data_IF_535754741766
#
_entry.id   IF_535754741766
#
_cell.length_a   1.000
_cell.length_b   1.000
_cell.length_c   1.000
_cell.angle_alpha   90.00
_cell.angle_beta   90.00
_cell.angle_gamma   90.00
#
_symmetry.space_group_name_H-M   'P 1'
#
loop_
_entity.id
_entity.type
_entity.pdbx_description
1 polymer ?
#
# COMPACT_ATOMS: atom_id res chain seq x y z
N UNK A 1 -18.20 8.21 9.81
CA UNK A 1 -17.94 8.49 11.83
C UNK A 1 -16.48 7.30 11.93
N UNK A 2 -17.00 6.24 11.91
CA UNK A 2 -15.89 5.28 12.46
C UNK A 2 -14.78 5.36 11.85
N UNK A 3 -14.81 5.10 10.38
CA UNK A 3 -13.41 5.02 9.59
C UNK A 3 -12.47 6.14 9.41
N UNK A 4 -12.76 7.42 10.13
CA UNK A 4 -12.27 8.65 10.58
C UNK A 4 -11.85 8.92 12.01
N UNK A 5 -12.63 7.91 12.70
CA UNK A 5 -11.95 7.76 13.96
C UNK A 5 -10.76 7.28 13.98
N UNK A 6 -10.72 5.88 13.38
CA UNK A 6 -9.72 4.91 13.68
C UNK A 6 -8.65 5.53 12.81
N UNK A 7 -8.70 6.33 11.52
CA UNK A 7 -7.38 6.99 10.92
C UNK A 7 -6.84 8.00 11.82
N UNK A 8 -7.89 8.65 12.48
CA UNK A 8 -6.84 9.66 13.18
C UNK A 8 -6.22 8.80 14.59
N UNK A 9 -6.31 7.86 15.04
CA UNK A 9 -5.74 6.81 15.74
C UNK A 9 -4.68 6.39 15.47
N UNK A 10 -4.72 6.03 13.71
CA UNK A 10 -3.56 5.37 13.28
C UNK A 10 -2.35 6.67 13.20
N UNK A 11 -2.88 7.64 12.53
CA UNK A 11 -1.48 9.12 12.38
C UNK A 11 -1.55 9.19 14.02
N UNK A 12 -1.94 9.18 15.23
CA UNK A 12 -1.97 9.70 16.20
C UNK A 12 -0.41 8.94 16.49
N UNK A 13 -0.72 7.38 16.37
CA UNK A 13 0.11 6.42 16.86
C UNK A 13 1.51 6.63 15.85
N UNK A 14 0.94 7.35 15.00
CA UNK A 14 2.77 7.32 13.66
C UNK A 14 2.64 6.50 12.62
N UNK A 15 1.36 5.69 12.67
CA UNK A 15 1.28 4.88 11.99
C UNK A 15 0.73 5.13 10.33
N UNK A 16 2.10 4.25 9.53
CA UNK A 16 1.88 4.95 8.17
C UNK A 16 0.91 3.62 7.61
N UNK A 17 -0.21 3.93 6.86
CA UNK A 17 -1.24 2.53 6.32
C UNK A 17 -0.55 1.66 5.49
N UNK A 18 0.30 2.60 4.32
CA UNK A 18 0.87 2.09 3.05
C UNK A 18 1.99 0.88 3.49
N UNK A 19 2.60 1.41 5.02
CA UNK A 19 3.86 0.70 5.14
C UNK A 19 3.26 -1.18 5.77
N UNK A 20 3.03 -1.51 5.25
CA UNK A 20 2.54 -3.09 5.91
C UNK A 20 3.49 -3.99 5.31
N UNK A 21 4.02 -5.14 6.28
CA UNK A 21 4.60 -5.98 5.59
C UNK A 21 4.44 -7.09 6.77
N UNK A 22 3.19 -7.45 6.66
CA UNK A 22 2.57 -8.33 7.61
C UNK A 22 3.25 -9.85 7.24
N UNK A 23 3.77 -10.11 6.07
CA UNK A 23 3.77 -11.75 5.58
C UNK A 23 5.56 -11.59 5.48
N UNK A 24 6.02 -10.15 6.17
CA UNK A 24 7.27 -11.13 6.43
C UNK A 24 7.71 -11.18 7.27
N UNK A 25 7.22 -12.15 7.72
CA UNK A 25 7.38 -13.30 9.37
C UNK A 25 8.44 -13.63 9.52
N UNK A 26 9.55 -13.21 10.58
CA UNK A 26 10.59 -13.41 11.06
C UNK A 26 10.69 -14.74 11.95
N UNK A 27 11.18 -15.67 11.93
CA UNK A 27 11.00 -17.13 12.73
C UNK A 27 12.46 -17.38 13.19
N UNK A 28 12.70 -16.66 14.94
CA UNK A 28 13.71 -16.53 15.61
C UNK A 28 14.09 -18.00 15.89
N UNK A 29 12.97 -19.20 16.23
CA UNK A 29 12.87 -20.74 16.32
C UNK A 29 13.07 -21.55 15.61
N UNK A 30 13.17 -21.17 13.81
CA UNK A 30 12.66 -22.18 12.68
C UNK A 30 13.84 -23.13 13.39
N UNK A 31 13.35 -24.62 13.24
CA UNK A 31 13.58 -25.67 13.31
C UNK A 31 13.58 -25.83 11.78
N UNK A 32 14.29 -26.64 10.96
CA UNK A 32 14.33 -26.37 9.56
C UNK A 32 13.14 -27.14 8.64
N UNK A 33 11.81 -27.03 9.64
CA UNK A 33 10.36 -28.27 8.92
C UNK A 33 9.43 -26.80 8.87
N UNK A 34 9.34 -25.59 9.60
CA UNK A 34 8.51 -25.03 10.20
C UNK A 34 8.53 -23.64 9.52
N UNK A 35 7.35 -23.74 8.12
CA UNK A 35 7.22 -22.06 7.27
C UNK A 35 5.89 -21.98 8.19
N UNK A 36 6.19 -20.33 8.22
CA UNK A 36 5.15 -19.21 8.59
C UNK A 36 3.73 -19.74 7.44
N UNK A 37 2.67 -20.30 8.45
CA UNK A 37 1.41 -20.30 7.44
C UNK A 37 0.44 -19.22 7.36
N UNK A 38 0.31 -18.81 6.17
CA UNK A 38 -0.75 -17.66 6.29
C UNK A 38 -2.27 -17.83 5.68
N UNK A 39 -3.31 -17.42 6.45
CA UNK A 39 -4.49 -18.04 6.28
C UNK A 39 -5.08 -17.67 4.79
N UNK A 40 -5.85 -18.57 4.41
CA UNK A 40 -6.79 -18.14 2.60
C UNK A 40 -7.08 -16.62 2.33
N UNK A 41 -6.50 -16.14 1.14
CA UNK A 41 -7.45 -14.90 1.06
C UNK A 41 -8.59 -14.63 1.11
N UNK A 42 -9.42 -16.22 1.08
CA UNK A 42 -10.90 -15.97 1.42
C UNK A 42 -11.04 -16.24 2.20
N UNK A 43 -10.62 -16.22 3.42
CA UNK A 43 -11.30 -16.43 5.00
C UNK A 43 -11.91 -15.14 5.68
N UNK A 44 -12.99 -14.88 5.70
CA UNK A 44 -13.50 -13.36 6.22
C UNK A 44 -14.01 -14.02 7.56
N UNK A 45 -12.97 -13.42 9.27
CA UNK A 45 -12.55 -14.03 10.15
C UNK A 45 -13.60 -12.55 10.61
N UNK A 46 -14.84 -12.88 10.56
CA UNK A 46 -15.70 -11.05 11.43
C UNK A 46 -15.71 -11.79 13.01
N UNK A 47 -15.24 -11.19 13.71
CA UNK A 47 -14.78 -11.17 15.34
C UNK A 47 -16.29 -11.43 15.68
N UNK A 48 -16.67 -12.51 16.48
CA UNK A 48 -18.11 -12.86 17.27
C UNK A 48 -17.57 -11.96 18.31
N UNK A 49 -18.67 -11.28 18.11
CA UNK A 49 -18.95 -9.94 19.32
C UNK A 49 -19.98 -10.74 20.30
N UNK A 50 -19.80 -11.34 21.22
CA UNK A 50 -20.91 -12.09 21.93
C UNK A 50 -21.43 -11.03 22.79
N UNK A 51 -22.58 -11.21 22.90
CA UNK A 51 -24.02 -10.00 23.41
C UNK A 51 -23.51 -10.30 25.16
N UNK A 52 -21.98 -9.69 25.29
CA UNK A 52 -21.93 -9.64 26.34
C UNK A 52 -22.22 -7.70 26.89
N UNK A 53 -22.21 -7.37 28.16
CA UNK A 53 -22.80 -5.53 28.13
C UNK A 53 -21.69 -5.32 28.01
N UNK A 54 -20.41 -5.82 28.19
CA UNK A 54 -19.33 -5.11 27.74
C UNK A 54 -18.92 -4.86 26.50
N UNK A 55 -19.69 -5.51 25.55
CA UNK A 55 -19.70 -5.24 24.04
C UNK A 55 -20.15 -4.08 23.03
N UNK A 56 -21.37 -3.45 24.28
CA UNK A 56 -22.38 -2.64 23.83
C UNK A 56 -21.53 -1.41 22.82
N UNK A 57 -20.68 -1.14 23.55
CA UNK A 57 -20.02 0.45 22.79
C UNK A 57 -19.25 -0.02 21.57
N UNK A 58 -19.28 -1.36 21.42
CA UNK A 58 -18.84 -1.89 20.39
C UNK A 58 -19.24 -1.72 19.16
N UNK A 59 -20.91 -2.33 19.53
CA UNK A 59 -22.00 -2.23 18.53
C UNK A 59 -22.23 -0.65 18.00
N UNK A 60 -21.72 0.18 18.47
CA UNK A 60 -22.14 1.46 18.06
C UNK A 60 -20.82 1.93 17.49
N UNK A 61 -19.85 1.16 17.26
CA UNK A 61 -19.07 1.42 15.99
C UNK A 61 -19.26 0.70 14.65
N UNK A 62 -19.56 1.92 14.40
CA UNK A 62 -20.21 1.25 12.43
C UNK A 62 -18.39 0.65 12.36
N UNK A 63 -18.41 -0.62 12.32
CA UNK A 63 -17.22 -1.21 12.07
C UNK A 63 -17.83 -2.23 10.86
N UNK A 64 -16.78 -2.24 9.52
CA UNK A 64 -16.70 -2.83 8.41
C UNK A 64 -15.87 -3.59 8.26
N UNK A 65 -16.36 -4.94 7.64
CA UNK A 65 -15.04 -6.13 7.57
C UNK A 65 -14.83 -6.39 5.86
N UNK A 66 -15.64 -5.34 5.27
CA UNK A 66 -15.77 -5.84 4.03
C UNK A 66 -14.22 -5.29 3.40
N UNK A 67 -13.55 -6.36 2.81
CA UNK A 67 -12.42 -5.90 1.86
C UNK A 67 -12.13 -4.52 1.19
N UNK A 68 -13.26 -4.19 0.82
CA UNK A 68 -13.45 -2.82 0.07
C UNK A 68 -13.25 -1.80 1.00
N UNK A 69 -14.35 -1.26 2.33
CA UNK A 69 -13.91 -0.60 3.36
C UNK A 69 -12.65 -0.39 4.11
N UNK A 70 -11.69 -1.76 3.89
CA UNK A 70 -10.59 -1.65 4.59
C UNK A 70 -9.99 0.24 4.14
N UNK A 71 -8.86 0.52 5.10
CA UNK A 71 -8.04 1.72 5.48
C UNK A 71 -6.76 1.59 4.75
N UNK A 72 -6.40 0.52 5.03
CA UNK A 72 -5.41 -0.68 4.90
C UNK A 72 -5.56 -1.13 3.32
N UNK A 73 -4.53 -0.72 2.47
CA UNK A 73 -4.57 -1.53 1.05
C UNK A 73 -4.34 -2.95 1.78
N UNK A 74 -5.24 -3.91 0.73
CA UNK A 74 -4.83 -5.26 0.91
C UNK A 74 -4.29 -5.83 -0.44
N UNK A 75 -2.94 -6.61 0.44
CA UNK A 75 -1.43 -7.16 0.10
C UNK A 75 -1.47 -8.36 -0.14
N UNK A 76 -1.23 -9.25 -1.17
CA UNK A 76 -0.94 -10.32 -1.07
C UNK A 76 0.62 -11.12 -0.22
N UNK A 77 0.17 -11.91 0.18
CA UNK A 77 1.62 -12.84 0.71
C UNK A 77 2.89 -12.84 -0.24
N UNK A 78 4.16 -11.91 0.03
CA UNK A 78 5.09 -12.08 -0.67
C UNK A 78 5.91 -12.69 -0.26
N UNK A 79 5.74 -13.92 -1.04
CA UNK A 79 6.70 -15.43 -1.43
C UNK A 79 7.97 -14.24 -1.95
N UNK A 80 9.20 -14.67 -0.70
CA UNK A 80 10.39 -13.77 -1.34
C UNK A 80 10.97 -14.77 -2.39
N UNK A 81 11.05 -13.58 -3.36
CA UNK A 81 11.51 -13.47 -4.67
C UNK A 81 10.32 -13.18 -5.87
N UNK A 82 10.26 -11.80 -6.09
CA UNK A 82 9.70 -11.45 -7.01
C UNK A 82 11.29 -10.79 -7.81
N UNK A 83 11.21 -11.10 -9.25
CA UNK A 83 12.66 -10.38 -10.02
C UNK A 83 11.94 -9.05 -10.46
N UNK A 84 12.69 -8.27 -10.63
CA UNK A 84 12.74 -7.04 -10.94
C UNK A 84 11.79 -7.20 -12.30
N UNK A 85 11.83 -8.19 -13.46
CA UNK A 85 11.45 -7.73 -13.67
C UNK A 85 9.81 -8.59 -14.15
N UNK A 86 9.45 -8.91 -13.13
CA UNK A 86 8.24 -9.69 -12.57
C UNK A 86 7.19 -8.53 -12.07
N UNK A 87 7.67 -7.51 -11.59
CA UNK A 87 7.24 -6.65 -11.07
C UNK A 87 7.21 -5.30 -11.79
N UNK A 88 5.89 -4.52 -11.76
CA UNK A 88 5.98 -3.10 -12.38
C UNK A 88 5.65 -2.10 -10.39
N UNK A 89 6.20 -0.72 -11.06
CA UNK A 89 5.81 0.06 -9.67
C UNK A 89 4.73 1.45 -10.60
N UNK A 90 3.56 1.73 -9.22
CA UNK A 90 2.61 2.62 -9.81
C UNK A 90 3.20 3.22 -8.79
N UNK A 91 3.45 4.62 -8.64
CA UNK A 91 4.06 5.62 -7.94
C UNK A 91 2.94 6.71 -7.69
N UNK A 92 3.35 7.27 -6.95
CA UNK A 92 2.07 8.49 -6.78
C UNK A 92 2.60 9.50 -5.64
N UNK A 93 3.24 11.19 -6.10
CA UNK A 93 3.74 11.67 -5.62
C UNK A 93 2.21 12.14 -4.68
N UNK A 94 2.85 12.45 -3.44
CA UNK A 94 1.82 12.42 -2.33
C UNK A 94 1.99 14.27 -2.10
N UNK A 95 1.01 14.92 -1.30
CA UNK A 95 0.66 16.39 -1.51
C UNK A 95 1.29 16.27 -0.19
N UNK A 96 1.74 17.62 0.37
CA UNK A 96 2.33 18.25 1.87
C UNK A 96 0.98 17.80 2.68
N UNK A 97 -0.41 17.88 2.44
CA UNK A 97 -1.50 17.17 3.59
C UNK A 97 -1.65 15.20 3.46
N UNK A 98 -1.42 15.13 4.97
CA UNK A 98 -1.57 13.56 5.21
C UNK A 98 -2.75 13.32 4.83
N UNK A 99 -3.91 13.76 4.70
CA UNK A 99 -5.15 13.53 4.71
C UNK A 99 -5.59 12.94 3.68
N UNK A 100 -5.46 13.91 2.73
CA UNK A 100 -5.10 13.77 1.08
C UNK A 100 -4.21 12.72 0.64
N UNK A 101 -3.05 12.47 1.01
CA UNK A 101 -2.24 11.42 0.78
C UNK A 101 -2.96 10.37 1.00
N UNK A 102 -3.38 9.81 2.10
CA UNK A 102 -4.16 8.89 2.57
C UNK A 102 -5.53 8.45 1.62
N UNK A 103 -6.37 9.67 1.70
CA UNK A 103 -7.61 9.79 0.70
C UNK A 103 -7.43 9.20 -0.42
N UNK A 104 -6.46 9.34 -0.96
CA UNK A 104 -5.89 8.82 -2.61
C UNK A 104 -5.14 7.72 -2.57
N UNK A 105 -4.52 7.59 -1.69
CA UNK A 105 -3.83 6.06 -1.49
C UNK A 105 -5.18 4.68 -1.02
N UNK A 106 -6.18 5.21 -0.47
CA UNK A 106 -7.07 4.40 0.09
C UNK A 106 -7.85 3.80 -1.69
N UNK A 107 -8.33 4.95 -2.15
CA UNK A 107 -9.15 5.26 -3.42
C UNK A 107 -8.36 4.39 -4.00
N UNK A 108 -6.96 4.70 -4.77
CA UNK A 108 -6.37 3.84 -5.24
C UNK A 108 -6.26 2.32 -5.52
N UNK A 109 -5.78 1.97 -3.99
CA UNK A 109 -6.07 0.79 -2.89
C UNK A 109 -7.25 -0.21 -3.58
N UNK A 110 -8.38 0.62 -3.59
CA UNK A 110 -9.96 0.20 -3.72
C UNK A 110 -9.95 0.35 -5.49
N UNK A 111 -9.64 1.33 -6.25
CA UNK A 111 -9.71 0.95 -7.58
C UNK A 111 -9.47 -0.33 -8.54
N UNK A 112 -7.87 -0.09 -7.63
CA UNK A 112 -6.76 -1.52 -8.15
C UNK A 112 -7.90 -2.91 -7.61
N UNK A 113 -8.16 -2.68 -6.33
CA UNK A 113 -8.88 -4.22 -5.84
C UNK A 113 -10.23 -4.43 -6.93
N UNK A 114 -10.92 -3.36 -6.94
CA UNK A 114 -12.01 -3.58 -8.25
C UNK A 114 -12.18 -3.83 -9.22
N UNK A 115 -11.13 -3.63 -9.45
CA UNK A 115 -9.92 -4.18 -11.26
C UNK A 115 -9.77 -5.25 -10.56
N UNK A 116 -9.46 -6.40 -9.89
CA UNK A 116 -8.66 -7.86 -9.85
C UNK A 116 -7.63 -7.54 -10.05
N UNK A 117 -7.12 -6.53 -9.72
CA UNK A 117 -5.18 -6.23 -9.80
C UNK A 117 -4.82 -6.58 -8.58
N UNK A 118 -3.91 -7.62 -8.47
CA UNK A 118 -3.03 -8.16 -7.25
C UNK A 118 -2.09 -6.76 -6.85
N UNK A 119 -2.22 -6.46 -5.77
CA UNK A 119 -1.16 -5.77 -4.94
C UNK A 119 -0.36 -6.60 -3.99
N UNK A 120 0.97 -6.80 -4.06
CA UNK A 120 2.29 -7.45 -3.35
C UNK A 120 2.31 -6.67 -2.23
N UNK A 121 2.25 -5.55 -2.82
CA UNK A 121 3.37 -4.45 -1.47
C UNK A 121 2.57 -3.16 -2.11
N UNK A 122 2.51 -2.63 -0.89
CA UNK A 122 2.72 -0.80 -0.65
C UNK A 122 3.54 0.04 0.07
N UNK A 123 3.91 1.03 0.08
CA UNK A 123 5.04 2.04 1.04
C UNK A 123 4.84 3.12 0.85
N UNK A 124 5.70 3.98 1.35
CA UNK A 124 5.21 5.49 1.68
C UNK A 124 6.85 5.46 1.89
N UNK A 125 7.86 6.57 1.15
CA UNK A 125 8.94 6.35 0.85
C UNK A 125 9.39 8.16 1.01
N UNK A 126 9.96 8.53 1.61
CA UNK A 126 11.01 9.45 0.95
C UNK A 126 12.28 9.12 0.15
N UNK A 127 12.14 9.94 -0.90
CA UNK A 127 13.14 9.47 -2.34
C UNK A 127 13.83 10.48 -2.59
N UNK A 128 15.05 10.15 -3.13
CA UNK A 128 16.11 11.02 -3.63
C UNK A 128 15.31 11.61 -5.54
N UNK A 129 15.88 13.09 -5.02
CA UNK A 129 15.61 14.11 -6.31
C UNK A 129 15.52 13.23 -7.92
N UNK A 130 16.85 12.24 -7.59
CA UNK A 130 17.11 11.22 -8.79
C UNK A 130 15.83 10.11 -9.10
N UNK A 131 15.50 9.91 -7.94
CA UNK A 131 14.51 8.59 -8.24
C UNK A 131 12.97 9.43 -8.33
N UNK A 132 12.91 10.49 -7.90
CA UNK A 132 11.66 11.71 -8.20
C UNK A 132 11.65 11.19 -10.07
N UNK A 133 13.07 12.23 -10.65
CA UNK A 133 13.16 12.71 -11.34
C UNK A 133 13.16 11.74 -12.86
N UNK A 134 13.68 9.94 -12.54
CA UNK A 134 13.34 8.84 -13.14
C UNK A 134 12.47 8.47 -13.16
N UNK A 135 11.35 8.73 -12.59
CA UNK A 135 10.49 8.66 -12.80
C UNK A 135 8.59 9.24 -13.24
N UNK A 136 9.36 10.50 -13.00
CA UNK A 136 8.33 11.50 -13.44
C UNK A 136 9.42 12.21 -14.48
N UNK A 137 9.79 11.66 -15.28
CA UNK A 137 10.88 12.61 -16.27
C UNK A 137 10.36 13.81 -16.90
N UNK A 138 8.92 12.86 -17.63
CA UNK A 138 7.84 13.82 -18.39
C UNK A 138 7.36 15.38 -17.63
N UNK A 139 7.32 14.50 -16.13
CA UNK A 139 6.68 16.47 -15.11
C UNK A 139 7.97 17.07 -14.55
N UNK A 140 9.27 16.68 -15.20
CA UNK A 140 10.36 17.38 -14.41
C UNK A 140 11.07 19.16 -14.77
N UNK A 141 10.09 19.55 -15.24
CA UNK A 141 10.23 20.66 -15.06
C UNK A 141 10.20 21.63 -13.85
N UNK A 142 9.90 20.95 -12.64
CA UNK A 142 9.66 21.29 -11.33
C UNK A 142 10.73 20.48 -10.39
N UNK A 143 12.17 19.62 -10.45
CA UNK A 143 12.00 18.24 -9.98
C UNK A 143 12.88 19.34 -8.22
N UNK A 144 13.26 19.93 -8.41
CA UNK A 144 13.52 20.81 -6.65
C UNK A 144 12.38 20.52 -5.57
N UNK A 145 11.19 21.06 -6.81
CA UNK A 145 9.90 21.30 -5.60
C UNK A 145 9.59 19.57 -5.41
N UNK A 146 9.97 18.60 -5.75
CA UNK A 146 9.20 17.54 -5.76
C UNK A 146 10.53 16.25 -4.88
N UNK A 147 11.86 17.12 -4.38
CA UNK A 147 12.54 15.68 -3.74
C UNK A 147 12.25 15.71 -2.61
N UNK A 148 11.27 17.26 -2.05
CA UNK A 148 10.75 16.73 -0.26
C UNK A 148 9.60 16.54 -0.41
N UNK A 149 8.45 15.44 -1.72
CA UNK A 149 7.20 15.55 -1.73
C UNK A 149 7.66 13.63 -0.91
N UNK A 150 6.85 12.73 -0.28
CA UNK A 150 6.52 11.63 0.07
C UNK A 150 6.03 10.63 -1.14
N UNK A 151 6.49 9.53 -1.80
CA UNK A 151 6.09 9.04 -2.61
C UNK A 151 5.52 7.81 -2.18
N UNK A 152 4.14 7.50 -2.47
CA UNK A 152 3.52 6.08 -2.07
C UNK A 152 3.70 5.02 -3.65
N UNK A 153 4.13 3.69 -3.16
CA UNK A 153 4.16 3.20 -4.27
C UNK A 153 3.51 2.12 -4.15
N UNK A 154 2.94 1.19 -4.97
CA UNK A 154 2.27 0.51 -5.41
C UNK A 154 2.84 -0.99 -5.62
N UNK A 155 3.18 -2.07 -5.71
CA UNK A 155 3.73 -3.19 -6.23
C UNK A 155 3.11 -4.27 -6.87
N UNK A 156 2.72 -4.00 -8.21
CA UNK A 156 2.15 -5.18 -8.89
C UNK A 156 2.50 -6.32 -9.68
N UNK A 157 2.36 -7.24 -10.25
CA UNK A 157 3.18 -8.57 -10.83
C UNK A 157 2.64 -7.71 -12.65
N UNK A 158 1.91 -7.06 -12.94
CA UNK A 158 1.97 -6.78 -14.28
C UNK A 158 0.98 -5.12 -14.29
N UNK A 159 1.90 -4.09 -14.59
CA UNK A 159 1.04 -2.62 -14.50
C UNK A 159 0.84 -2.42 -15.71
N UNK A 160 1.67 -2.89 -16.77
CA UNK A 160 1.62 -2.52 -18.25
C UNK A 160 0.05 -2.86 -18.39
N UNK A 161 -0.60 -3.19 -17.80
CA UNK A 161 -1.81 -4.24 -18.05
C UNK A 161 -2.96 -2.36 -18.35
N UNK A 162 -4.09 -2.87 -19.78
CA UNK A 162 -4.90 -1.79 -19.54
C UNK A 162 -5.82 -1.59 -18.84
N UNK A 163 -6.14 -2.50 -17.91
CA UNK A 163 -6.87 -2.12 -16.33
C UNK A 163 -6.22 -1.19 -15.40
N UNK A 164 -5.24 -1.33 -15.50
CA UNK A 164 -4.12 -0.63 -14.10
C UNK A 164 -4.34 1.16 -14.73
N UNK A 165 -4.35 1.23 -16.15
CA UNK A 165 -4.21 2.45 -16.83
C UNK A 165 -6.08 3.34 -16.75
N UNK A 166 -6.77 1.88 -16.71
CA UNK A 166 -8.08 2.62 -16.37
C UNK A 166 -9.07 2.83 -15.13
N UNK A 167 -8.24 2.00 -14.35
CA UNK A 167 -8.36 1.89 -12.71
C UNK A 167 -7.88 3.58 -11.90
N UNK A 168 -6.83 3.68 -12.73
CA UNK A 168 -5.61 4.97 -12.56
C UNK A 168 -6.62 6.30 -12.78
N UNK A 169 -6.87 6.10 -13.97
CA UNK A 169 -7.51 7.23 -14.91
C UNK A 169 -9.08 7.69 -14.09
N UNK A 170 -9.41 6.66 -13.55
CA UNK A 170 -10.91 6.60 -12.90
C UNK A 170 -10.44 7.32 -11.47
N UNK A 171 -9.31 7.51 -11.65
CA UNK A 171 -9.32 8.67 -10.43
C UNK A 171 -8.30 9.56 -10.33
N UNK A 172 -9.00 11.19 -10.40
CA UNK A 172 -8.77 12.23 -10.12
C UNK A 172 -7.30 12.80 -10.17
N UNK A 173 -6.39 11.80 -9.85
CA UNK A 173 -4.96 11.73 -9.28
C UNK A 173 -4.02 11.60 -10.73
N UNK A 174 -4.75 11.80 -11.89
CA UNK A 174 -4.17 11.48 -13.50
C UNK A 174 -2.53 12.14 -13.62
N UNK A 175 -2.65 13.49 -12.64
CA UNK A 175 -1.93 14.18 -12.79
C UNK A 175 -0.17 13.78 -12.11
N UNK A 176 -0.65 13.33 -11.13
CA UNK A 176 0.14 12.89 -9.80
C UNK A 176 0.97 11.38 -9.92
N UNK A 177 1.10 10.25 -10.54
CA UNK A 177 1.10 9.14 -11.11
C UNK A 177 2.06 8.80 -11.85
N UNK A 178 2.78 7.86 -11.70
CA UNK A 178 3.93 7.32 -12.90
C UNK A 178 3.74 5.89 -12.55
N UNK A 179 4.07 5.01 -13.71
CA UNK A 179 4.33 3.46 -14.08
C UNK A 179 5.52 3.21 -14.22
N UNK A 180 6.28 2.45 -13.58
CA UNK A 180 7.44 2.21 -14.08
C UNK A 180 7.68 0.88 -13.63
N UNK A 181 8.40 -0.06 -15.12
CA UNK A 181 8.88 -1.12 -14.36
C UNK A 181 9.90 -1.54 -13.75
N UNK A 182 9.86 -2.78 -12.77
CA UNK A 182 11.08 -2.93 -11.63
C UNK A 182 12.15 -2.50 -11.75
N UNK A 183 13.01 -3.59 -13.65
CA UNK A 183 13.79 -3.33 -13.93
C UNK A 183 14.48 -1.85 -14.07
N UNK A 184 13.96 -1.26 -14.30
CA UNK A 184 14.15 0.47 -14.56
C UNK A 184 14.07 1.33 -13.10
N UNK A 185 13.87 1.13 -11.97
CA UNK A 185 13.90 1.63 -11.02
C UNK A 185 14.24 0.84 -10.06
N UNK A 186 15.75 -0.07 -9.50
CA UNK A 186 15.47 -1.13 -8.74
C UNK A 186 15.61 -0.41 -7.55
N UNK A 187 16.10 1.29 -7.16
CA UNK A 187 16.02 2.03 -5.78
C UNK A 187 14.97 1.90 -5.05
N UNK A 188 13.49 2.31 -5.90
CA UNK A 188 12.97 1.57 -5.04
C UNK A 188 12.50 0.20 -4.40
N UNK A 189 13.13 -0.62 -5.14
CA UNK A 189 13.06 -1.61 -4.16
C UNK A 189 13.83 -1.80 -3.07
N UNK A 190 14.95 -1.49 -3.43
CA UNK A 190 16.25 -0.83 -2.32
C UNK A 190 15.39 -0.29 -1.02
N UNK A 191 14.45 0.78 -1.09
CA UNK A 191 13.81 1.33 -0.46
C UNK A 191 12.59 0.56 0.18
N UNK A 192 12.11 -0.15 -0.38
CA UNK A 192 11.12 -1.33 0.40
C UNK A 192 12.05 -2.40 1.14
N UNK A 193 13.02 -2.88 1.06
CA UNK A 193 14.47 -3.62 1.75
C UNK A 193 14.85 -3.01 2.69
N UNK A 194 15.17 -1.78 2.94
CA UNK A 194 15.88 -1.07 4.09
C UNK A 194 14.58 -0.70 5.02
N UNK A 195 13.33 -0.34 4.47
CA UNK A 195 11.97 0.16 5.29
C UNK A 195 11.86 -1.04 5.95
N UNK A 196 11.86 -2.17 5.48
CA UNK A 196 11.53 -3.40 6.50
C UNK A 196 12.90 -3.76 6.94
N UNK A 197 13.96 -3.71 6.40
CA UNK A 197 15.48 -4.19 7.99
C UNK A 197 15.52 -2.92 9.30
N UNK A 198 15.15 -1.90 9.17
CA UNK A 198 15.55 -0.87 10.07
C UNK A 198 14.54 -1.30 11.45
#
# INVERSE_FOLDING_TARGET
>A
MCAVAILAQLCAAGLKTLNNYWSYVHDFSADEASNANFLCSCEVRVPILNDDDDVQPLKQLKLSFDPLDSLIPLTVPCNHRFSLSQVSFLSLLLSKDPAVNLANSVSLSKALAASHITMIRTGEFSVSARTVNLLFADKAKNCDLLANIPLAVFVTPDAQSGRVMEAVKSLDIASQWCMTSGERCPQIFEEFYRAYSS
#
